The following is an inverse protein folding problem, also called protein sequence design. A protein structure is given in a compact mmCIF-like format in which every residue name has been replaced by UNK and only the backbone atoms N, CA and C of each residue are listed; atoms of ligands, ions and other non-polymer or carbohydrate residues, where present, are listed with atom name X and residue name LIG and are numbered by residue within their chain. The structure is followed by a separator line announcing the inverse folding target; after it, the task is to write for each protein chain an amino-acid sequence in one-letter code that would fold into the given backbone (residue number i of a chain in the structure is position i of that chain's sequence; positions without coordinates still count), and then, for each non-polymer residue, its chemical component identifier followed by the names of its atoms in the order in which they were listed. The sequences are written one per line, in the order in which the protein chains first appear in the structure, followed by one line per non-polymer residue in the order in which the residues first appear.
data_IF_825688467828
#
_entry.id   IF_825688467828
#
_cell.length_a   1.000
_cell.length_b   1.000
_cell.length_c   1.000
_cell.angle_alpha   90.00
_cell.angle_beta   90.00
_cell.angle_gamma   90.00
#
_symmetry.space_group_name_H-M   'P 1'
#
loop_
_entity.id
_entity.type
_entity.pdbx_description
1 polymer ?
#
# COMPACT_ATOMS: atom_id res chain seq x y z
N UNK A 1 42.73 -27.03 -2.24
CA UNK A 1 41.52 -25.94 -2.42
C UNK A 1 40.37 -26.36 -1.53
N UNK A 2 40.12 -25.16 -0.70
CA UNK A 2 39.02 -24.99 0.30
C UNK A 2 38.08 -24.76 -0.60
N UNK A 3 36.43 -25.45 -1.07
CA UNK A 3 35.87 -25.62 -1.28
C UNK A 3 34.68 -24.06 -0.56
N UNK A 4 34.87 -23.47 -1.18
CA UNK A 4 33.70 -22.17 -0.07
C UNK A 4 32.23 -22.52 -0.17
N UNK A 5 32.05 -23.74 0.35
CA UNK A 5 30.53 -23.58 1.28
C UNK A 5 30.00 -22.66 1.93
N UNK A 6 30.03 -21.76 1.91
CA UNK A 6 28.93 -20.28 2.09
C UNK A 6 27.05 -20.66 1.71
N UNK A 7 27.11 -20.01 2.58
CA UNK A 7 25.29 -20.50 2.59
C UNK A 7 24.70 -19.63 1.39
N UNK A 8 23.90 -20.30 0.55
CA UNK A 8 23.07 -19.44 -0.51
C UNK A 8 21.66 -19.28 -0.27
N UNK A 9 21.29 -18.90 -0.89
CA UNK A 9 19.12 -18.68 -1.19
C UNK A 9 18.91 -19.26 -2.37
N UNK A 10 18.07 -20.32 -2.67
CA UNK A 10 17.59 -20.41 -3.89
C UNK A 10 16.15 -19.73 -4.08
N UNK A 11 15.20 -19.25 -5.15
CA UNK A 11 13.95 -18.90 -5.03
C UNK A 11 13.55 -19.39 -6.10
N UNK A 12 12.59 -20.04 -6.05
CA UNK A 12 11.75 -20.85 -7.48
C UNK A 12 11.11 -19.61 -7.86
N UNK A 13 11.03 -19.00 -9.08
CA UNK A 13 10.14 -17.76 -9.49
C UNK A 13 8.88 -18.45 -9.83
N UNK A 14 8.92 -19.94 -10.59
CA UNK A 14 7.37 -20.85 -10.70
C UNK A 14 6.65 -20.66 -9.74
N UNK A 15 6.81 -21.20 -8.16
CA UNK A 15 6.10 -20.19 -7.18
C UNK A 15 5.47 -19.60 -7.13
N UNK A 16 6.07 -18.12 -6.86
CA UNK A 16 5.58 -17.17 -7.38
C UNK A 16 4.45 -16.65 -8.46
N UNK A 17 4.91 -17.37 -9.64
CA UNK A 17 3.57 -17.26 -10.80
C UNK A 17 2.47 -18.38 -10.30
N UNK A 18 2.55 -19.48 -9.81
CA UNK A 18 1.49 -20.18 -9.06
C UNK A 18 0.57 -19.53 -7.63
N UNK A 19 1.18 -18.86 -6.80
CA UNK A 19 0.57 -18.04 -5.65
C UNK A 19 -0.25 -16.63 -6.51
N UNK A 20 0.58 -16.06 -7.69
CA UNK A 20 -0.04 -15.43 -8.07
C UNK A 20 -1.26 -15.55 -9.12
N UNK A 21 -1.56 -16.61 -9.73
CA UNK A 21 -2.60 -17.08 -10.06
C UNK A 21 -3.52 -17.49 -9.64
N UNK A 22 -3.09 -18.19 -8.44
CA UNK A 22 -4.21 -18.52 -6.98
C UNK A 22 -4.76 -17.43 -6.29
N UNK A 23 -3.94 -16.40 -6.44
CA UNK A 23 -4.78 -15.20 -5.61
C UNK A 23 -5.89 -14.16 -6.77
N UNK A 24 -5.76 -14.53 -8.10
CA UNK A 24 -6.56 -14.21 -9.06
C UNK A 24 -7.77 -15.03 -9.36
N UNK A 25 -7.73 -16.73 -8.79
CA UNK A 25 -8.24 -17.66 -9.20
C UNK A 25 -9.45 -17.12 -7.69
N UNK A 26 -8.85 -16.95 -6.14
CA UNK A 26 -9.42 -16.91 -5.40
C UNK A 26 -10.49 -15.69 -4.70
N UNK A 27 -9.78 -14.46 -5.21
CA UNK A 27 -9.87 -13.11 -5.32
C UNK A 27 -10.26 -12.03 -6.29
N UNK A 28 -10.81 -12.82 -7.79
CA UNK A 28 -10.88 -11.83 -8.22
C UNK A 28 -11.30 -10.39 -8.95
N UNK A 29 -11.85 -10.19 -7.81
CA UNK A 29 -11.87 -8.00 -7.96
C UNK A 29 -10.82 -7.82 -6.87
N UNK A 30 -10.09 -8.37 -6.47
CA UNK A 30 -9.33 -7.83 -5.69
C UNK A 30 -7.75 -7.89 -6.12
N UNK A 31 -7.34 -6.39 -6.30
CA UNK A 31 -5.60 -6.57 -6.85
C UNK A 31 -4.95 -6.74 -5.62
N UNK A 32 -3.83 -7.47 -6.43
CA UNK A 32 -2.88 -7.81 -5.48
C UNK A 32 -1.66 -6.31 -5.53
N UNK A 33 -1.15 -6.08 -3.56
CA UNK A 33 0.01 -5.05 -3.55
C UNK A 33 0.72 -5.57 -2.85
N UNK A 34 2.03 -6.70 -3.65
CA UNK A 34 3.38 -6.76 -3.09
C UNK A 34 3.87 -6.05 -2.00
N UNK A 35 4.28 -6.57 -0.40
CA UNK A 35 5.34 -5.82 0.30
C UNK A 35 6.29 -6.32 0.24
N UNK A 36 7.28 -5.24 -0.62
CA UNK A 36 8.78 -5.11 -0.62
C UNK A 36 9.52 -5.39 0.36
N UNK A 37 9.01 -4.87 1.51
CA UNK A 37 9.78 -5.41 2.87
C UNK A 37 10.06 -7.11 2.89
N UNK A 38 9.30 -7.58 2.41
CA UNK A 38 9.14 -9.41 2.33
C UNK A 38 10.61 -10.27 1.50
N UNK A 39 10.49 -9.44 0.23
CA UNK A 39 12.03 -9.58 -0.02
C UNK A 39 12.05 -8.78 -1.36
N UNK A 40 12.85 -7.35 -1.13
CA UNK A 40 13.13 -6.69 -1.86
C UNK A 40 14.15 -7.41 -3.14
N UNK A 41 14.42 -8.28 -3.64
CA UNK A 41 15.20 -8.82 -4.64
C UNK A 41 14.90 -8.49 -6.19
N UNK A 42 15.69 -7.23 -6.79
CA UNK A 42 15.38 -7.00 -8.33
C UNK A 42 14.45 -8.34 -8.89
N UNK A 43 14.70 -9.43 -9.26
CA UNK A 43 14.20 -10.53 -9.67
C UNK A 43 12.82 -10.73 -9.54
N UNK A 44 12.44 -10.79 -8.28
CA UNK A 44 10.93 -10.98 -7.59
C UNK A 44 10.06 -9.89 -8.07
N UNK A 45 10.76 -8.39 -7.64
CA UNK A 45 9.84 -7.66 -7.95
C UNK A 45 9.53 -7.07 -9.29
N UNK A 46 10.75 -7.60 -10.59
CA UNK A 46 10.20 -7.26 -11.70
C UNK A 46 9.92 -9.02 -12.27
N UNK A 47 9.27 -9.95 -11.55
CA UNK A 47 8.32 -10.68 -12.38
C UNK A 47 6.89 -10.60 -11.47
N UNK A 48 7.14 -9.75 -10.13
CA UNK A 48 5.69 -9.48 -10.09
C UNK A 48 5.34 -8.17 -10.65
N UNK A 49 6.12 -7.44 -11.33
CA UNK A 49 5.41 -5.98 -12.24
C UNK A 49 5.17 -6.72 -13.09
N UNK A 50 5.58 -7.28 -13.64
CA UNK A 50 4.89 -8.27 -15.17
C UNK A 50 3.64 -9.04 -15.10
N UNK A 51 3.58 -9.25 -13.85
CA UNK A 51 2.38 -9.94 -13.75
C UNK A 51 1.03 -9.40 -13.64
N UNK A 52 1.74 -7.84 -13.27
CA UNK A 52 0.49 -6.51 -13.21
C UNK A 52 0.71 -6.21 -11.42
N UNK A 53 1.00 -7.37 -10.49
CA UNK A 53 0.81 -7.01 -9.31
C UNK A 53 1.76 -5.32 -8.88
N UNK A 54 0.73 -4.66 -7.63
CA UNK A 54 1.12 -3.56 -7.26
C UNK A 54 2.15 -3.82 -6.31
N UNK A 55 2.95 -2.87 -5.65
CA UNK A 55 3.66 -2.63 -4.83
C UNK A 55 3.52 -1.75 -3.48
N UNK A 56 3.50 -2.26 -2.34
CA UNK A 56 2.97 -1.74 -0.99
C UNK A 56 4.57 -1.35 -0.41
N UNK A 57 4.72 -0.62 -0.41
CA UNK A 57 6.33 0.14 0.13
C UNK A 57 6.43 0.58 1.48
N UNK A 58 7.69 0.70 2.11
CA UNK A 58 7.64 1.14 3.45
C UNK A 58 8.54 2.28 3.51
N UNK A 59 9.27 2.34 2.76
CA UNK A 59 10.26 3.20 2.58
C UNK A 59 10.64 4.15 1.02
N UNK A 60 11.49 5.31 0.93
CA UNK A 60 11.73 6.22 -0.03
C UNK A 60 12.03 4.93 -0.64
N UNK A 61 13.86 3.98 -0.05
CA UNK A 61 14.46 3.50 -1.36
C UNK A 61 13.63 2.21 -1.46
N UNK A 62 12.73 1.65 -1.34
CA UNK A 62 11.42 0.77 -1.55
C UNK A 62 10.83 1.42 -2.76
N UNK A 63 10.07 2.76 -2.86
CA UNK A 63 9.78 3.50 -3.78
C UNK A 63 10.68 3.92 -5.25
N UNK A 64 12.08 4.11 -5.09
CA UNK A 64 12.92 3.77 -6.12
C UNK A 64 13.28 3.47 -6.71
N UNK A 65 13.81 1.44 -6.27
CA UNK A 65 13.59 0.33 -6.55
C UNK A 65 12.67 -0.01 -7.18
N UNK A 66 11.10 0.22 -6.88
CA UNK A 66 10.06 -0.20 -8.16
C UNK A 66 10.12 0.44 -8.97
N UNK A 67 10.33 1.89 -8.76
CA UNK A 67 10.23 2.71 -10.28
C UNK A 67 11.24 2.67 -11.11
N UNK A 68 12.56 2.02 -10.45
CA UNK A 68 13.31 1.91 -11.42
C UNK A 68 13.34 1.10 -12.24
N UNK A 69 12.42 -0.39 -11.75
CA UNK A 69 12.34 -1.33 -12.63
C UNK A 69 10.89 -1.09 -13.49
N UNK A 70 10.35 0.40 -13.72
CA UNK A 70 9.84 1.09 -14.71
C UNK A 70 7.77 0.65 -14.35
N UNK A 71 7.83 0.53 -13.01
CA UNK A 71 5.80 0.42 -12.39
C UNK A 71 5.40 1.77 -12.39
N UNK A 72 4.38 1.50 -12.79
CA UNK A 72 3.60 2.89 -12.73
C UNK A 72 3.58 3.26 -11.60
N UNK A 73 3.73 4.59 -10.78
CA UNK A 73 3.80 5.22 -9.69
C UNK A 73 1.78 4.76 -9.24
N UNK A 74 0.89 4.84 -9.87
CA UNK A 74 -0.13 4.70 -9.34
C UNK A 74 -0.33 3.13 -8.89
N UNK A 75 0.47 2.08 -9.42
CA UNK A 75 0.46 1.08 -8.55
C UNK A 75 1.33 1.04 -7.51
N UNK A 76 1.46 1.78 -7.07
CA UNK A 76 2.76 2.19 -5.76
C UNK A 76 1.73 2.62 -4.47
N UNK A 77 1.82 2.35 -2.99
CA UNK A 77 1.28 2.17 -2.07
C UNK A 77 2.09 2.62 -1.14
N UNK A 78 2.24 3.77 -0.30
CA UNK A 78 3.36 4.37 0.37
C UNK A 78 2.50 3.99 2.02
N UNK A 79 2.40 2.78 2.15
CA UNK A 79 2.26 1.68 3.84
C UNK A 79 2.65 2.05 4.82
N UNK A 80 3.66 3.03 4.59
CA UNK A 80 4.30 3.08 6.27
C UNK A 80 3.31 4.24 7.09
N UNK A 81 2.85 3.78 7.98
CA UNK A 81 2.25 4.30 9.15
C UNK A 81 2.90 5.87 9.56
N UNK A 82 3.85 5.59 9.69
CA UNK A 82 4.52 7.11 10.10
C UNK A 82 5.94 7.42 9.33
N UNK A 83 5.86 8.21 8.49
CA UNK A 83 6.47 8.51 7.49
C UNK A 83 7.49 9.97 7.92
N UNK A 84 8.74 9.39 7.15
CA UNK A 84 9.26 11.23 7.47
C UNK A 84 8.99 12.23 6.65
N UNK A 85 8.85 13.46 7.17
CA UNK A 85 8.18 14.64 6.07
C UNK A 85 9.44 14.64 4.43
N UNK A 86 10.37 13.97 4.59
CA UNK A 86 11.08 14.09 2.92
C UNK A 86 10.60 13.21 2.39
N UNK A 87 9.88 12.08 3.09
CA UNK A 87 9.79 10.59 1.92
C UNK A 87 8.61 10.84 1.76
N UNK A 88 7.52 11.96 2.55
CA UNK A 88 6.46 12.05 2.13
C UNK A 88 6.68 13.60 0.67
N UNK A 89 7.25 13.99 0.26
CA UNK A 89 7.78 15.19 -0.65
C UNK A 89 8.02 14.45 -1.50
N UNK A 90 9.27 13.28 -1.53
CA UNK A 90 9.85 12.38 -2.21
C UNK A 90 8.32 11.76 -2.92
N UNK A 91 7.65 10.74 -2.35
CA UNK A 91 6.54 10.40 -2.97
C UNK A 91 5.68 10.94 -3.59
N UNK A 92 5.21 12.56 -3.55
CA UNK A 92 4.67 13.35 -3.98
C UNK A 92 5.21 13.27 -5.39
N UNK A 93 6.64 13.60 -5.45
CA UNK A 93 7.90 14.20 -6.31
C UNK A 93 7.96 13.39 -7.68
N UNK A 94 7.13 12.03 -7.13
CA UNK A 94 6.95 10.66 -8.58
C UNK A 94 5.85 10.32 -8.41
N UNK A 95 4.91 11.03 -8.21
CA UNK A 95 3.61 10.94 -8.23
C UNK A 95 3.15 9.33 -7.78
N UNK A 96 3.75 9.24 -6.48
CA UNK A 96 2.90 7.79 -5.65
C UNK A 96 2.30 8.74 -4.83
N UNK A 97 0.83 8.88 -4.78
CA UNK A 97 -0.40 9.46 -4.53
C UNK A 97 -1.19 8.60 -3.25
N UNK A 98 -0.67 7.71 -3.66
CA UNK A 98 -1.61 6.91 -2.43
C UNK A 98 -1.15 6.61 -0.85
N UNK A 99 -1.60 6.94 -0.02
CA UNK A 99 -0.95 7.48 1.20
C UNK A 99 -1.40 6.62 2.72
N UNK A 100 -0.61 5.47 3.22
CA UNK A 100 -1.81 5.19 4.53
C UNK A 100 -1.37 5.86 5.38
N UNK A 101 -2.19 5.96 6.22
CA UNK A 101 -2.30 6.52 7.68
C UNK A 101 -2.45 5.92 8.83
N UNK A 102 -2.75 5.95 9.92
CA UNK A 102 -3.30 4.82 11.41
C UNK A 102 -3.69 6.57 12.07
N UNK A 103 -3.22 7.55 12.32
CA UNK A 103 -3.70 8.35 13.07
C UNK A 103 -3.62 9.90 12.79
N UNK A 104 -4.45 10.81 12.94
CA UNK A 104 -4.68 12.18 12.78
C UNK A 104 -3.38 12.99 12.56
N UNK A 105 -2.33 13.25 12.99
CA UNK A 105 -1.27 12.90 13.54
C UNK A 105 0.03 13.30 11.43
N UNK A 106 -0.57 11.76 11.20
CA UNK A 106 0.14 11.54 9.99
C UNK A 106 -0.81 12.27 9.20
N UNK A 107 -1.91 11.70 9.23
CA UNK A 107 -2.83 12.38 8.27
C UNK A 107 -2.65 13.67 7.79
N UNK A 108 -2.55 15.14 9.00
CA UNK A 108 -2.48 16.43 8.48
C UNK A 108 -1.07 16.76 7.81
N UNK A 109 0.23 15.53 8.35
CA UNK A 109 1.60 16.01 7.90
C UNK A 109 1.50 15.06 6.73
N UNK A 110 0.66 14.19 6.26
CA UNK A 110 0.47 13.89 4.63
C UNK A 110 -0.14 15.27 3.57
N UNK A 111 -1.23 15.35 4.28
CA UNK A 111 -2.14 16.75 3.18
C UNK A 111 -1.46 17.69 3.64
N UNK A 112 -0.16 17.92 4.05
CA UNK A 112 0.24 19.64 4.16
C UNK A 112 1.14 19.05 3.33
N UNK A 113 2.02 18.05 2.77
CA UNK A 113 2.61 18.04 2.46
C UNK A 113 2.94 17.44 0.80
N UNK A 114 1.74 16.21 0.81
CA UNK A 114 0.91 15.87 -0.29
C UNK A 114 -0.17 16.17 -0.71
N UNK A 115 -0.84 17.52 -0.95
CA UNK A 115 -2.05 17.97 -1.34
C UNK A 115 -2.95 17.49 -1.86
N UNK A 116 -2.07 16.36 -2.76
CA UNK A 116 -2.92 15.81 -4.04
C UNK A 116 -2.81 14.15 -3.69
N UNK A 117 -2.90 13.84 -2.62
CA UNK A 117 -2.77 12.61 -2.31
C UNK A 117 -3.86 11.75 -2.06
N UNK A 118 -3.97 10.48 -1.93
CA UNK A 118 -5.36 9.28 -1.56
C UNK A 118 -4.65 8.69 -0.91
N UNK A 119 -5.94 9.20 0.37
CA UNK A 119 -5.84 8.46 1.69
C UNK A 119 -6.42 7.11 1.58
N UNK A 120 -5.65 6.21 2.36
CA UNK A 120 -6.07 4.90 3.01
C UNK A 120 -5.58 4.49 4.74
N UNK A 121 -6.90 4.00 5.33
CA UNK A 121 -6.59 4.21 6.91
C UNK A 121 -6.44 2.71 6.81
N UNK A 122 -5.41 2.49 7.72
CA UNK A 122 -5.48 1.04 8.04
C UNK A 122 -6.40 1.04 9.41
N UNK A 123 -7.06 -0.09 9.23
CA UNK A 123 -8.25 -0.71 10.29
C UNK A 123 -7.88 -1.95 11.10
N UNK A 124 -7.13 -1.58 12.67
CA UNK A 124 -6.72 -2.98 12.92
C UNK A 124 -8.39 -3.48 14.05
N UNK A 125 -9.11 -4.16 13.21
CA UNK A 125 -10.28 -4.87 13.90
C UNK A 125 -9.28 -6.46 14.24
N UNK A 126 -9.77 -6.50 15.28
CA UNK A 126 -9.32 -8.00 16.40
C UNK A 126 -9.91 -9.04 15.45
N UNK A 127 -10.32 -8.76 14.05
CA UNK A 127 -10.12 -9.55 12.93
C UNK A 127 -8.73 -9.61 11.96
N UNK A 128 -7.92 -10.39 11.73
CA UNK A 128 -6.71 -10.10 11.01
C UNK A 128 -6.78 -10.03 9.33
N UNK A 129 -8.21 -9.80 8.51
CA UNK A 129 -8.22 -9.36 7.75
C UNK A 129 -9.16 -8.64 6.63
N UNK A 130 -9.00 -7.56 7.08
CA UNK A 130 -9.76 -6.41 6.56
C UNK A 130 -8.90 -5.28 6.64
N UNK A 131 -8.46 -4.64 5.67
CA UNK A 131 -7.75 -3.37 5.10
C UNK A 131 -8.88 -2.96 3.98
N UNK A 132 -9.66 -1.77 4.76
CA UNK A 132 -11.09 -1.02 3.95
C UNK A 132 -9.82 0.08 3.65
N UNK A 133 -9.78 0.50 1.76
CA UNK A 133 -9.59 1.51 1.56
C UNK A 133 -11.39 2.57 1.02
N UNK A 134 -10.92 4.16 2.22
CA UNK A 134 -11.74 5.18 1.87
C UNK A 134 -11.22 5.44 0.62
N UNK A 135 -12.04 6.21 -0.53
CA UNK A 135 -11.68 7.28 -1.29
C UNK A 135 -11.93 8.51 -0.85
N UNK A 136 -11.04 8.85 -0.07
CA UNK A 136 -11.17 10.66 0.48
C UNK A 136 -10.48 11.58 -0.28
N UNK A 137 -11.46 12.25 -0.88
CA UNK A 137 -10.86 13.53 -1.66
C UNK A 137 -10.97 15.23 -1.34
N UNK A 138 -11.11 15.06 0.22
CA UNK A 138 -10.61 16.41 0.03
C UNK A 138 -10.96 16.79 1.69
N UNK A 139 -9.87 17.40 2.59
CA UNK A 139 -10.49 17.88 3.78
C UNK A 139 -11.63 18.12 4.67
N UNK A 140 -12.79 18.41 3.94
CA UNK A 140 -14.14 18.66 4.21
C UNK A 140 -14.49 17.21 4.50
N UNK A 141 -14.33 16.40 4.27
CA UNK A 141 -14.82 15.33 3.91
C UNK A 141 -14.48 14.30 4.68
N UNK A 142 -12.59 14.63 5.18
CA UNK A 142 -12.19 14.34 6.94
C UNK A 142 -12.90 14.59 7.71
N UNK A 143 -13.28 15.80 8.43
CA UNK A 143 -14.31 16.63 9.14
C UNK A 143 -15.65 15.50 8.97
N UNK A 144 -16.06 15.48 8.03
CA UNK A 144 -17.13 14.47 8.13
C UNK A 144 -17.25 12.97 8.10
N UNK A 145 -15.88 12.79 8.11
CA UNK A 145 -15.67 11.30 8.28
C UNK A 145 -15.40 11.27 9.92
N UNK A 146 -14.55 12.06 10.49
CA UNK A 146 -14.83 12.57 11.55
C UNK A 146 -16.10 11.96 12.62
N UNK A 147 -17.03 13.28 11.91
CA UNK A 147 -18.01 13.02 12.79
C UNK A 147 -19.31 11.81 13.02
N UNK A 148 -18.93 11.07 11.83
CA UNK A 148 -19.88 9.80 11.65
C UNK A 148 -18.91 8.62 12.07
N UNK A 149 -17.65 8.85 12.46
CA UNK A 149 -16.79 7.63 12.85
C UNK A 149 -16.48 7.87 14.42
N UNK A 150 -16.16 9.23 14.93
CA UNK A 150 -16.13 8.86 16.84
C UNK A 150 -17.53 9.75 17.35
N UNK A 151 -17.98 10.19 16.64
CA UNK A 151 -19.51 11.20 17.41
C UNK A 151 -20.40 10.62 17.65
N UNK A 152 -21.02 9.80 16.76
CA UNK A 152 -22.58 8.79 16.99
C UNK A 152 -22.43 7.34 17.19
N UNK A 153 -21.23 7.04 17.56
CA UNK A 153 -21.59 5.32 18.13
C UNK A 153 -22.17 4.00 17.34
N UNK A 154 -22.24 4.70 15.52
CA UNK A 154 -23.26 3.36 14.72
C UNK A 154 -22.27 2.66 14.26
N UNK A 155 -22.76 1.27 14.13
CA UNK A 155 -22.02 0.40 13.85
C UNK A 155 -22.42 0.92 12.46
N UNK A 156 -21.40 0.47 10.98
CA UNK A 156 -21.60 0.61 10.05
C UNK A 156 -22.54 0.47 8.50
N UNK A 157 -23.65 -0.75 9.82
CA UNK A 157 -24.69 -1.24 8.48
C UNK A 157 -25.60 -0.31 7.63
N UNK A 158 -25.39 0.99 8.60
CA UNK A 158 -26.54 2.27 7.61
C UNK A 158 -25.97 2.87 6.65
N UNK A 159 -24.41 3.11 6.56
CA UNK A 159 -24.26 4.37 5.98
C UNK A 159 -24.31 3.40 3.96
N UNK A 160 -24.61 2.47 3.55
CA UNK A 160 -24.10 1.74 2.29
C UNK A 160 -26.17 1.99 1.25
N UNK A 161 -27.01 2.87 2.08
CA UNK A 161 -28.08 3.02 2.02
C UNK A 161 -28.44 4.16 0.74
N UNK A 162 -27.22 5.32 1.11
CA UNK A 162 -27.71 6.87 0.57
C UNK A 162 -26.95 6.96 -0.57
N UNK A 163 -26.04 6.16 -1.65
CA UNK A 163 -25.44 6.81 -2.53
C UNK A 163 -25.58 5.57 -3.66
N UNK A 164 -27.43 5.61 -4.21
CA UNK A 164 -27.18 5.37 -5.75
C UNK A 164 -27.57 6.51 -6.09
#
# INVERSE_FOLDING_TARGET
MTFNVDAFFVADMGDILQKHLRWHEALPRVAPFYAVKCNNKPAVIRTLACLGTGFDCISKNEIDMVLQIGVNPQRIIFGNPCKKPSHIKHAAAHGVDTMVFDCEDELEKVARLHPTAKYARLFAQHSPYSCMCFHIRSLEQIHALYDVIFHNGLSWNNYLHHQR
#
